data_IF_557835436586
#
_entry.id   IF_557835436586
#
_cell.length_a   1.000
_cell.length_b   1.000
_cell.length_c   1.000
_cell.angle_alpha   90.00
_cell.angle_beta   90.00
_cell.angle_gamma   90.00
#
_symmetry.space_group_name_H-M   'P 1'
#
loop_
_entity.id
_entity.type
_entity.pdbx_description
1 polymer ?
#
# COMPACT_ATOMS: atom_id res chain seq x y z
N UNK A 1 -20.10 2.95 -25.72
CA UNK A 1 -21.31 3.73 -25.48
C UNK A 1 -22.26 3.98 -26.29
N UNK A 2 -23.82 3.30 -25.88
CA UNK A 2 -24.49 3.97 -25.56
C UNK A 2 -25.42 3.11 -24.50
N UNK A 3 -25.74 3.55 -23.77
CA UNK A 3 -26.95 3.73 -22.68
C UNK A 3 -27.28 1.94 -21.90
N UNK A 4 -26.95 2.15 -20.66
CA UNK A 4 -27.90 2.28 -19.78
C UNK A 4 -28.75 1.61 -19.80
N UNK A 5 -29.66 0.24 -19.30
CA UNK A 5 -30.40 -0.44 -19.55
C UNK A 5 -30.47 -1.35 -17.90
N UNK A 6 -31.65 -0.59 -17.15
CA UNK A 6 -31.83 -1.03 -15.85
C UNK A 6 -32.59 -2.18 -16.01
N UNK A 7 -32.59 -3.20 -15.95
CA UNK A 7 -33.40 -4.12 -15.94
C UNK A 7 -33.58 -4.02 -14.06
N UNK A 8 -35.12 -3.61 -14.24
CA UNK A 8 -35.92 -3.83 -13.29
C UNK A 8 -35.65 -5.65 -12.49
N UNK A 9 -35.44 -5.62 -11.36
CA UNK A 9 -36.19 -7.00 -10.34
C UNK A 9 -36.76 -6.57 -9.56
N UNK A 10 -38.20 -7.22 -10.01
CA UNK A 10 -39.59 -6.75 -9.05
C UNK A 10 -39.05 -7.81 -7.84
N UNK A 11 -39.36 -7.45 -6.68
CA UNK A 11 -39.35 -8.28 -5.91
C UNK A 11 -40.56 -8.24 -5.29
N UNK A 12 -40.93 -9.75 -5.49
CA UNK A 12 -42.39 -9.92 -4.44
C UNK A 12 -41.76 -10.85 -3.57
N UNK A 13 -42.24 -10.73 -2.56
CA UNK A 13 -42.24 -11.17 -0.83
C UNK A 13 -43.16 -11.16 -0.29
N UNK A 14 -43.98 -12.21 -0.26
CA UNK A 14 -45.22 -12.26 0.93
C UNK A 14 -44.79 -12.59 2.38
N UNK A 15 -45.24 -12.32 3.22
CA UNK A 15 -45.25 -12.49 4.60
C UNK A 15 -43.53 -12.55 5.32
N UNK A 16 -43.94 -11.34 5.98
CA UNK A 16 -43.27 -11.59 7.53
C UNK A 16 -41.72 -11.82 8.01
N UNK A 17 -41.07 -12.11 7.03
CA UNK A 17 -39.53 -11.74 7.30
C UNK A 17 -38.91 -10.53 6.41
N UNK A 18 -38.21 -9.30 6.29
CA UNK A 18 -37.41 -8.60 5.95
C UNK A 18 -36.47 -9.38 5.12
N UNK A 19 -37.16 -9.65 4.17
CA UNK A 19 -35.32 -10.16 3.36
C UNK A 19 -34.28 -8.75 3.29
N UNK A 20 -33.36 -9.68 3.65
CA UNK A 20 -31.96 -8.89 3.92
C UNK A 20 -31.75 -8.28 2.66
N UNK A 21 -31.74 -6.91 2.96
CA UNK A 21 -31.71 -5.91 1.87
C UNK A 21 -30.34 -6.25 1.48
N UNK A 22 -30.35 -6.14 -0.30
CA UNK A 22 -28.86 -6.42 -0.92
C UNK A 22 -27.81 -5.55 -0.57
N UNK A 23 -26.41 -6.06 0.36
CA UNK A 23 -25.44 -5.40 0.59
C UNK A 23 -24.95 -5.26 -0.64
N UNK A 24 -24.77 -4.21 -1.05
CA UNK A 24 -23.77 -3.29 -1.41
C UNK A 24 -22.87 -3.15 -1.09
N UNK A 25 -21.70 -4.24 -1.38
CA UNK A 25 -20.16 -4.00 -0.79
C UNK A 25 -19.47 -2.85 -1.71
N UNK A 26 -19.51 -2.07 -0.94
CA UNK A 26 -18.63 -1.12 -1.69
C UNK A 26 -16.99 -1.19 -1.54
N UNK A 27 -15.99 -1.68 -1.72
CA UNK A 27 -14.93 -1.37 -1.67
C UNK A 27 -14.26 -0.04 -1.75
N UNK A 28 -13.58 0.35 -0.56
CA UNK A 28 -13.14 1.51 0.05
C UNK A 28 -11.56 1.52 -0.32
N UNK A 29 -10.60 2.33 -0.78
CA UNK A 29 -9.65 2.49 -0.75
C UNK A 29 -8.75 2.04 0.41
N UNK A 30 -7.83 2.10 0.39
CA UNK A 30 -6.86 1.71 1.83
C UNK A 30 -6.48 3.25 1.78
N UNK A 31 -6.14 2.95 3.10
CA UNK A 31 -5.25 4.30 3.94
C UNK A 31 -3.87 4.31 4.09
N UNK A 32 -2.99 4.68 3.04
CA UNK A 32 -1.36 4.25 3.60
C UNK A 32 -0.98 5.51 3.95
N UNK A 33 -0.08 5.31 5.32
CA UNK A 33 0.44 6.09 5.88
C UNK A 33 1.91 6.24 5.93
N UNK A 34 2.45 7.66 5.96
CA UNK A 34 3.91 7.54 5.97
C UNK A 34 5.13 6.87 6.59
N UNK A 35 5.88 6.45 6.23
CA UNK A 35 6.79 5.76 7.20
C UNK A 35 8.53 6.24 7.04
N UNK A 36 8.76 5.87 8.07
CA UNK A 36 10.56 6.09 8.62
C UNK A 36 11.13 5.17 8.84
N UNK A 37 12.67 4.78 8.26
CA UNK A 37 13.44 4.26 8.81
C UNK A 37 14.74 4.76 8.90
N UNK A 38 15.68 3.82 9.49
CA UNK A 38 16.76 4.48 9.30
C UNK A 38 17.62 2.70 9.18
N UNK A 39 18.88 2.65 8.67
CA UNK A 39 19.28 1.83 7.78
C UNK A 39 20.75 2.24 8.35
N UNK A 40 21.97 1.07 8.66
CA UNK A 40 23.64 1.50 8.16
C UNK A 40 24.00 1.17 6.75
N UNK A 41 24.81 2.41 6.36
CA UNK A 41 25.03 2.63 5.28
C UNK A 41 26.39 0.44 4.98
N UNK A 42 25.97 0.48 3.94
CA UNK A 42 26.61 -1.06 3.32
C UNK A 42 25.61 -2.30 3.61
N UNK A 43 24.60 -1.66 4.27
CA UNK A 43 23.48 -3.32 4.66
C UNK A 43 21.79 -2.85 3.77
N UNK A 44 21.82 -4.24 4.14
CA UNK A 44 20.27 -4.40 3.13
C UNK A 44 19.54 -4.76 4.82
N UNK A 45 17.91 -3.73 4.46
CA UNK A 45 16.97 -4.15 5.68
C UNK A 45 15.99 -4.31 5.15
N UNK A 46 15.33 -4.66 5.71
CA UNK A 46 13.73 -5.18 4.76
C UNK A 46 12.52 -4.14 6.19
N UNK A 47 12.26 -3.60 5.76
CA UNK A 47 10.99 -2.35 6.19
C UNK A 47 9.58 -2.73 5.90
N UNK A 48 8.99 -2.97 6.89
CA UNK A 48 7.44 -3.55 7.35
C UNK A 48 6.89 -1.60 6.93
N UNK A 49 6.45 -1.53 5.82
CA UNK A 49 5.66 -0.33 5.16
C UNK A 49 4.16 -0.56 5.60
N UNK A 50 3.90 -1.02 5.98
CA UNK A 50 1.98 -1.71 6.15
C UNK A 50 1.77 -1.93 7.73
N UNK A 51 2.56 -1.28 8.77
CA UNK A 51 2.08 -1.77 9.98
C UNK A 51 1.64 -1.04 10.78
N UNK A 52 1.35 0.16 9.68
CA UNK A 52 0.34 1.82 10.12
C UNK A 52 -0.57 2.04 9.10
N UNK A 53 -1.12 0.99 8.15
CA UNK A 53 -1.61 0.91 7.03
C UNK A 53 -3.41 0.49 7.25
N UNK A 54 -4.06 0.56 6.82
CA UNK A 54 -5.49 0.20 7.11
C UNK A 54 -6.04 0.14 6.19
N UNK A 55 -7.00 -0.66 6.02
CA UNK A 55 -8.26 -0.79 4.92
C UNK A 55 -9.54 -0.52 6.05
N UNK A 56 -10.72 -0.28 5.87
CA UNK A 56 -12.06 -0.03 6.60
C UNK A 56 -12.55 -0.86 6.45
N UNK A 57 -13.04 -2.05 4.98
CA UNK A 57 -13.17 -3.18 4.84
C UNK A 57 -12.94 -4.38 5.81
N UNK A 58 -11.85 -4.22 5.74
CA UNK A 58 -10.77 -4.83 6.31
C UNK A 58 -10.61 -5.61 5.90
N UNK A 59 -9.77 -5.69 4.15
CA UNK A 59 -9.20 -6.57 3.27
C UNK A 59 -7.99 -6.29 3.53
N UNK A 60 -7.26 -7.16 3.25
CA UNK A 60 -5.54 -7.62 3.44
C UNK A 60 -4.66 -6.47 2.46
N UNK A 61 -3.82 -5.71 3.23
CA UNK A 61 -3.04 -5.12 2.53
C UNK A 61 -1.79 -5.53 1.79
N UNK A 62 -1.53 -5.49 0.22
CA UNK A 62 0.14 -5.73 -0.20
C UNK A 62 0.11 -4.54 -0.79
N UNK A 63 1.97 -4.18 -0.82
CA UNK A 63 2.81 -3.73 -1.54
C UNK A 63 3.01 -4.09 -2.70
N UNK A 64 2.50 -3.59 -3.72
CA UNK A 64 2.76 -3.70 -5.64
C UNK A 64 3.89 -3.26 -6.21
N UNK A 65 4.46 -1.99 -5.47
CA UNK A 65 5.27 -1.52 -6.34
C UNK A 65 6.34 -0.31 -5.44
N UNK A 66 7.65 -0.30 -5.98
CA UNK A 66 8.14 1.00 -5.39
C UNK A 66 8.30 1.68 -6.67
N UNK A 67 7.49 3.04 -6.99
CA UNK A 67 7.15 4.07 -7.97
C UNK A 67 7.56 4.87 -8.29
N UNK A 68 8.67 5.42 -6.98
CA UNK A 68 9.65 6.29 -7.66
C UNK A 68 10.84 6.50 -6.40
N UNK A 69 11.80 7.28 -6.47
CA UNK A 69 13.32 7.02 -5.02
C UNK A 69 13.91 8.77 -5.49
N UNK A 70 13.87 9.17 -4.58
CA UNK A 70 14.88 10.58 -4.27
C UNK A 70 16.15 10.30 -3.53
N UNK A 71 17.45 10.98 -3.62
CA UNK A 71 18.17 10.96 -2.74
C UNK A 71 19.63 10.38 -3.52
N UNK A 72 19.11 9.25 -4.05
CA UNK A 72 19.97 8.19 -4.75
C UNK A 72 21.45 7.71 -3.43
N UNK A 73 21.06 7.20 -2.78
CA UNK A 73 22.21 7.09 -1.27
C UNK A 73 21.71 5.00 -1.22
N UNK A 74 21.27 4.89 -2.23
CA UNK A 74 20.74 3.19 -1.96
C UNK A 74 20.02 2.88 -2.92
N UNK A 75 19.21 1.94 -2.69
CA UNK A 75 18.41 1.25 -3.89
C UNK A 75 17.16 0.36 -3.39
N UNK A 76 16.09 0.71 -3.78
CA UNK A 76 14.67 -0.08 -2.81
C UNK A 76 14.09 -0.76 -3.68
N UNK A 77 13.54 -2.03 -2.98
CA UNK A 77 12.52 -2.63 -4.32
C UNK A 77 11.39 -3.71 -3.36
N UNK A 78 10.55 -3.86 -4.09
CA UNK A 78 9.52 -4.98 -3.40
C UNK A 78 10.68 -6.36 -3.47
N UNK A 79 10.04 -6.67 -1.95
CA UNK A 79 10.36 -8.11 -1.36
C UNK A 79 9.24 -8.68 -0.92
N UNK A 80 8.15 -9.04 -1.09
CA UNK A 80 7.05 -9.99 -0.57
C UNK A 80 6.29 -8.78 -0.32
N UNK A 81 5.68 -8.47 0.78
CA UNK A 81 4.77 -7.17 1.09
C UNK A 81 5.58 -6.59 2.17
N UNK A 82 7.07 -6.26 1.84
CA UNK A 82 7.86 -5.49 2.37
C UNK A 82 8.49 -5.09 1.61
N UNK A 83 9.30 -4.01 1.80
CA UNK A 83 10.45 -3.22 1.20
C UNK A 83 11.44 -3.54 1.56
N UNK A 84 12.61 -4.06 0.08
CA UNK A 84 14.10 -4.29 0.58
C UNK A 84 14.94 -3.02 0.22
N UNK A 85 15.63 -2.66 0.95
CA UNK A 85 16.49 -1.55 0.69
C UNK A 85 17.96 -1.86 0.91
N UNK A 86 19.04 -1.57 0.13
CA UNK A 86 20.61 -1.64 0.04
C UNK A 86 20.99 -0.16 0.07
N UNK A 87 21.46 0.11 1.15
CA UNK A 87 22.23 1.51 1.52
C UNK A 87 23.38 1.35 1.24
N UNK A 88 23.55 2.12 0.00
CA UNK A 88 25.09 2.88 -0.28
C UNK A 88 26.09 3.42 0.45
N UNK A 89 25.64 4.82 0.65
CA UNK A 89 26.20 6.33 1.10
C UNK A 89 25.07 6.27 2.26
N UNK A 90 25.89 7.36 3.00
CA UNK A 90 24.98 8.61 4.23
C UNK A 90 24.17 9.29 3.30
N UNK A 91 22.94 9.61 4.22
CA UNK A 91 22.22 10.48 3.37
C UNK A 91 20.62 10.28 3.81
N UNK A 92 19.86 10.66 3.18
CA UNK A 92 18.33 10.39 3.20
C UNK A 92 17.51 10.33 1.87
N UNK A 93 17.16 9.11 1.83
CA UNK A 93 16.10 8.94 0.64
C UNK A 93 14.48 9.38 0.77
N UNK A 94 14.06 9.63 -0.55
CA UNK A 94 12.42 9.22 0.25
C UNK A 94 11.94 8.15 -1.46
N UNK A 95 11.36 7.20 -0.95
CA UNK A 95 10.75 6.13 -1.15
C UNK A 95 9.10 6.47 -1.76
N UNK A 96 8.67 6.50 -2.32
CA UNK A 96 6.94 6.60 -3.09
C UNK A 96 7.12 4.95 -2.95
N UNK A 97 6.02 4.48 -2.49
CA UNK A 97 5.41 3.13 -3.11
C UNK A 97 3.58 2.84 -2.95
N UNK A 98 3.45 1.99 -3.73
CA UNK A 98 2.13 1.71 -3.69
C UNK A 98 1.49 0.02 -3.14
N UNK A 99 0.55 0.52 -2.67
CA UNK A 99 -0.57 -0.39 -1.45
C UNK A 99 -1.58 -1.03 -2.20
N UNK A 100 -2.36 -2.19 -2.63
CA UNK A 100 -3.52 -2.37 -2.98
C UNK A 100 -3.88 -3.52 -2.16
N UNK A 101 -5.40 -3.36 -1.85
CA UNK A 101 -6.91 -4.20 -0.91
C UNK A 101 -6.83 -5.23 -1.70
N UNK A 102 -6.54 -5.73 -3.35
CA UNK A 102 -6.81 -6.90 -3.98
C UNK A 102 -8.18 -6.56 -4.39
N UNK A 103 -8.85 -5.64 -4.01
CA UNK A 103 -10.35 -5.57 -4.48
C UNK A 103 -10.62 -4.25 -5.26
N UNK A 104 -9.47 -3.82 -5.83
CA UNK A 104 -9.61 -2.67 -6.79
C UNK A 104 -8.96 -1.34 -6.16
N UNK A 105 -9.17 -1.64 -4.75
CA UNK A 105 -8.53 -0.43 -4.13
C UNK A 105 -6.99 -0.07 -3.95
N UNK A 106 -6.26 1.03 -4.48
CA UNK A 106 -5.08 1.53 -4.17
C UNK A 106 -4.43 2.77 -3.44
N UNK A 107 -3.68 2.55 -2.78
CA UNK A 107 -3.25 4.18 -2.21
C UNK A 107 -1.80 4.11 -2.36
N UNK A 108 -1.02 5.26 -2.38
CA UNK A 108 0.50 5.42 -2.03
C UNK A 108 0.76 6.18 -0.75
N UNK A 109 1.78 5.65 -0.62
CA UNK A 109 2.37 6.63 0.70
C UNK A 109 3.98 6.40 0.86
N UNK A 110 4.51 7.32 1.12
CA UNK A 110 6.00 8.13 1.62
C UNK A 110 6.96 7.33 2.59
N UNK A 111 7.96 6.82 2.05
CA UNK A 111 8.92 6.13 3.46
C UNK A 111 10.17 7.25 3.21
N UNK A 112 10.67 7.58 4.63
CA UNK A 112 11.68 8.43 4.65
C UNK A 112 12.88 7.43 5.36
N UNK A 113 14.00 7.06 4.33
CA UNK A 113 15.20 6.45 4.88
C UNK A 113 16.07 7.23 5.39
N UNK A 114 16.42 7.19 6.57
CA UNK A 114 17.65 7.83 6.95
C UNK A 114 18.96 7.00 6.96
N UNK A 115 19.92 6.97 5.93
CA UNK A 115 20.93 5.85 5.96
C UNK A 115 22.12 6.70 7.20
N UNK A 116 22.82 6.12 8.15
CA UNK A 116 23.50 6.47 8.98
C UNK A 116 24.97 5.55 9.22
N UNK A 117 26.15 5.97 9.26
CA UNK A 117 27.38 5.19 9.40
C UNK A 117 28.56 6.49 9.17
N UNK A 118 29.68 5.79 9.57
CA UNK A 118 30.82 6.68 9.48
C UNK A 118 31.80 6.51 8.36
N UNK A 119 31.58 5.07 7.56
CA UNK A 119 32.04 4.99 6.44
C UNK A 119 31.73 4.13 5.56
N UNK A 120 31.30 4.68 4.25
CA UNK A 120 30.57 4.71 2.99
C UNK A 120 31.69 4.15 2.06
N UNK A 121 32.99 3.89 1.93
CA UNK A 121 34.16 3.62 1.39
C UNK A 121 33.87 2.42 1.66
N UNK A 122 33.92 1.46 0.44
CA UNK A 122 34.44 0.24 -0.27
C UNK A 122 35.96 -0.22 -0.57
#
# INVERSE_FOLDING_TARGET
MPMLHVLSSIYLAAAGIAEPAPVFLFNSNPVAVDDTASVQCLTIQSINVLANDYDSDGDPLTVTSVDWQTGNHGYAEVDGNMISYSADSVGTDEIYYSVSDGNGGTATAKLTVTITGRHCNL
#
